data_IF_210612423776
#
_entry.id   IF_210612423776
#
_cell.length_a   1.000
_cell.length_b   1.000
_cell.length_c   1.000
_cell.angle_alpha   90.00
_cell.angle_beta   90.00
_cell.angle_gamma   90.00
#
_symmetry.space_group_name_H-M   'P 1'
#
loop_
_entity.id
_entity.type
_entity.pdbx_description
1 polymer ?
#
# COMPACT_ATOMS: atom_id res chain seq x y z
N UNK A 1 -1.96 17.70 44.99
CA UNK A 1 -2.88 17.17 44.59
C UNK A 1 -2.91 17.38 42.73
N UNK A 2 -2.14 18.57 42.47
CA UNK A 2 -1.62 18.86 40.74
C UNK A 2 -0.75 17.57 40.30
N UNK A 3 0.16 17.59 40.79
CA UNK A 3 0.93 16.28 40.40
C UNK A 3 0.34 14.69 39.73
N UNK A 4 -0.42 14.65 40.88
CA UNK A 4 -1.17 13.22 40.81
C UNK A 4 -1.79 13.22 39.51
N UNK A 5 -2.89 14.09 39.35
CA UNK A 5 -3.85 14.57 38.40
C UNK A 5 -3.05 14.86 36.85
N UNK A 6 -2.36 15.64 37.04
CA UNK A 6 -1.11 15.35 35.78
C UNK A 6 -0.51 14.12 35.29
N UNK A 7 0.13 13.45 36.31
CA UNK A 7 0.44 11.98 35.73
C UNK A 7 -1.21 10.73 35.25
N UNK A 8 -1.72 11.03 35.94
CA UNK A 8 -3.07 10.72 36.02
C UNK A 8 -3.45 10.90 34.38
N UNK A 9 -3.92 12.14 33.64
CA UNK A 9 -4.16 12.52 32.87
C UNK A 9 -3.17 12.05 31.41
N UNK A 10 -1.90 12.13 32.03
CA UNK A 10 -0.86 11.51 31.29
C UNK A 10 -0.82 10.28 30.38
N UNK A 11 -1.32 9.42 31.54
CA UNK A 11 -1.24 7.66 31.60
C UNK A 11 -2.84 7.75 30.71
N UNK A 12 -3.82 8.32 30.96
CA UNK A 12 -4.94 8.21 29.85
C UNK A 12 -4.86 8.74 28.68
N UNK A 13 -4.04 9.40 28.40
CA UNK A 13 -4.15 10.45 27.16
C UNK A 13 -2.80 9.06 26.07
N UNK A 14 -1.91 8.73 26.97
CA UNK A 14 -1.20 7.67 26.27
C UNK A 14 -1.92 6.40 25.71
N UNK A 15 -2.34 5.56 26.54
CA UNK A 15 -3.54 4.62 26.13
C UNK A 15 -4.49 4.86 24.91
N UNK A 16 -5.20 6.19 25.60
CA UNK A 16 -6.04 6.72 24.00
C UNK A 16 -5.58 6.67 22.79
N UNK A 17 -4.15 7.52 22.92
CA UNK A 17 -3.32 7.41 21.37
C UNK A 17 -2.84 6.22 21.09
N UNK A 18 -2.38 5.18 21.81
CA UNK A 18 -1.88 3.51 21.39
C UNK A 18 -3.09 3.20 20.73
N UNK A 19 -4.56 2.90 21.54
CA UNK A 19 -5.62 2.54 20.75
C UNK A 19 -5.89 3.03 19.81
N UNK A 20 -6.03 4.00 19.68
CA UNK A 20 -6.54 4.93 18.07
C UNK A 20 -5.70 4.67 16.95
N UNK A 21 -4.17 4.39 17.22
CA UNK A 21 -3.25 4.04 16.62
C UNK A 21 -3.09 2.46 16.02
N UNK A 22 -3.69 1.55 17.15
CA UNK A 22 -3.80 0.67 16.49
C UNK A 22 -4.86 0.07 15.32
N UNK A 23 -5.97 0.81 15.57
CA UNK A 23 -7.37 1.14 14.43
C UNK A 23 -6.27 1.16 12.64
N UNK A 24 -5.61 2.37 13.02
CA UNK A 24 -5.32 2.79 11.87
C UNK A 24 -4.02 1.99 10.88
N UNK A 25 -3.35 1.05 11.75
CA UNK A 25 -2.50 0.04 11.51
C UNK A 25 -3.22 -1.37 10.71
N UNK A 26 -4.43 -1.42 11.10
CA UNK A 26 -5.69 -2.11 10.35
C UNK A 26 -6.25 -2.15 9.20
N UNK A 27 -6.57 -0.46 8.88
CA UNK A 27 -6.82 -0.21 8.06
C UNK A 27 -6.06 -0.17 6.66
N UNK A 28 -4.70 0.01 6.93
CA UNK A 28 -3.28 0.63 6.17
C UNK A 28 -3.49 -1.27 5.42
N UNK A 29 -3.88 -2.55 6.21
CA UNK A 29 -3.62 -4.04 5.05
C UNK A 29 -4.68 -3.91 4.07
N UNK A 30 -6.32 -2.99 4.64
CA UNK A 30 -7.04 -3.29 4.00
C UNK A 30 -6.99 -2.94 2.17
N UNK A 31 -6.27 -1.57 2.42
CA UNK A 31 -6.17 -0.96 1.50
C UNK A 31 -4.97 -1.66 0.86
N UNK A 32 -4.13 -1.98 1.27
CA UNK A 32 -2.70 -2.85 0.95
C UNK A 32 -3.15 -4.15 -0.20
N UNK A 33 -3.99 -4.55 0.67
CA UNK A 33 -4.09 -5.88 -0.03
C UNK A 33 -5.36 -5.60 -1.49
N UNK A 34 -5.59 -4.24 -1.62
CA UNK A 34 -6.66 -3.88 -2.77
C UNK A 34 -5.63 -3.54 -4.17
N UNK A 35 -4.73 -2.58 -3.39
CA UNK A 35 -3.89 -2.45 -3.95
C UNK A 35 -2.55 -3.66 -4.72
N UNK A 36 -2.58 -4.70 -3.77
CA UNK A 36 -1.73 -5.51 -4.05
C UNK A 36 -2.38 -6.50 -5.66
N UNK A 37 -3.73 -6.46 -5.28
CA UNK A 37 -4.17 -7.30 -6.45
C UNK A 37 -4.35 -6.50 -8.16
N UNK A 38 -4.58 -4.83 -7.76
CA UNK A 38 -4.17 -4.24 -9.09
C UNK A 38 -3.16 -4.61 -9.46
N UNK A 39 -2.00 -4.50 -8.62
CA UNK A 39 -0.52 -4.74 -9.07
C UNK A 39 -0.26 -6.07 -9.64
N UNK A 40 -1.05 -6.84 -9.24
CA UNK A 40 -0.89 -8.62 -10.13
C UNK A 40 -1.59 -8.61 -11.48
N UNK A 41 -2.76 -7.45 -11.51
CA UNK A 41 -3.50 -7.31 -12.83
C UNK A 41 -2.83 -6.87 -13.92
N UNK A 42 -2.00 -6.06 -13.68
CA UNK A 42 -1.25 -4.64 -14.03
C UNK A 42 0.03 -5.61 -14.62
N UNK A 43 0.77 -6.11 -13.71
CA UNK A 43 1.85 -7.32 -14.30
C UNK A 43 1.83 -8.27 -15.55
N UNK A 44 0.07 -8.97 -15.30
CA UNK A 44 -0.21 -10.07 -15.83
C UNK A 44 -0.48 -9.27 -17.46
N UNK A 45 -1.30 -8.10 -18.05
CA UNK A 45 -1.70 -7.62 -18.78
C UNK A 45 0.08 -6.49 -19.46
N UNK A 46 0.78 -6.54 -18.37
CA UNK A 46 2.00 -5.87 -19.44
C UNK A 46 2.97 -7.05 -20.12
N UNK A 47 2.69 -7.76 -19.44
CA UNK A 47 3.89 -8.84 -20.16
C UNK A 47 3.88 -9.11 -21.45
N UNK A 48 2.23 -9.86 -21.87
CA UNK A 48 1.90 -10.02 -23.43
C UNK A 48 2.22 -8.59 -24.03
N UNK A 49 1.07 -7.88 -23.13
CA UNK A 49 1.54 -6.07 -24.28
C UNK A 49 3.29 -6.09 -24.75
N UNK A 50 4.19 -6.43 -23.82
CA UNK A 50 5.38 -6.24 -23.85
C UNK A 50 6.15 -7.28 -25.37
N UNK A 51 5.32 -8.40 -25.20
CA UNK A 51 6.11 -9.36 -26.62
C UNK A 51 5.00 -9.01 -27.67
N UNK A 52 3.92 -8.65 -27.70
CA UNK A 52 3.34 -7.72 -29.06
C UNK A 52 4.00 -6.84 -29.53
N UNK A 53 4.59 -5.79 -28.80
CA UNK A 53 5.50 -4.36 -29.20
C UNK A 53 6.90 -4.84 -29.72
N UNK A 54 7.73 -5.74 -28.55
CA UNK A 54 8.61 -6.24 -29.63
C UNK A 54 8.88 -7.11 -30.81
N UNK A 55 7.69 -7.96 -30.86
CA UNK A 55 7.60 -8.63 -32.14
C UNK A 55 7.24 -7.54 -33.60
N UNK A 56 6.20 -6.18 -33.63
CA UNK A 56 5.91 -5.37 -33.89
C UNK A 56 7.22 -5.01 -34.80
N UNK A 57 8.04 -4.07 -33.25
CA UNK A 57 9.90 -3.69 -34.16
C UNK A 57 10.66 -4.87 -34.69
N UNK A 58 10.50 -6.13 -34.65
CA UNK A 58 11.21 -7.32 -35.18
C UNK A 58 10.59 -7.23 -36.92
N UNK A 59 9.37 -7.39 -36.69
CA UNK A 59 8.57 -7.19 -37.83
C UNK A 59 9.25 -5.76 -38.88
N UNK A 60 8.96 -4.91 -38.26
CA UNK A 60 9.67 -3.49 -39.09
C UNK A 60 11.67 -3.40 -39.66
N UNK A 61 11.82 -4.33 -38.45
CA UNK A 61 13.58 -4.39 -38.41
C UNK A 61 13.78 -5.23 -39.78
N UNK A 62 12.99 -6.54 -40.02
CA UNK A 62 12.78 -7.38 -41.20
C UNK A 62 12.45 -7.13 -42.12
N UNK A 63 12.04 -5.70 -42.33
CA UNK A 63 11.53 -5.19 -43.59
C UNK A 63 12.34 -3.99 -44.25
N UNK A 64 13.34 -4.22 -43.68
CA UNK A 64 14.70 -2.71 -43.99
C UNK A 64 15.99 -3.49 -44.38
#
# INVERSE_FOLDING_TARGET
>A
MTGLMVSMLAFVAGVKDKMASDEKGATMVEYGIMVALIAVIVIAAVGPLGTTIRDMFAGVTAQL
#
